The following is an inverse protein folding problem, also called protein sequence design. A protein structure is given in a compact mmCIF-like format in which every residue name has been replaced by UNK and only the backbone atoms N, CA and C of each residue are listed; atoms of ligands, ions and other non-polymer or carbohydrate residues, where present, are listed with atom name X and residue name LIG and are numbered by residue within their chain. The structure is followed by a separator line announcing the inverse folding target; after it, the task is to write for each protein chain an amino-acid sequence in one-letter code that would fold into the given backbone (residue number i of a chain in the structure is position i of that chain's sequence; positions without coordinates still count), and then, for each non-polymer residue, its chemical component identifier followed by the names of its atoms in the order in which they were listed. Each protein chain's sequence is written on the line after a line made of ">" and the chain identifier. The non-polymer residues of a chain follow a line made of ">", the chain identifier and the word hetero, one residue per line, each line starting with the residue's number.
data_IF_572117793338
#
_entry.id   IF_572117793338
#
_cell.length_a   1.000
_cell.length_b   1.000
_cell.length_c   1.000
_cell.angle_alpha   90.00
_cell.angle_beta   90.00
_cell.angle_gamma   90.00
#
_symmetry.space_group_name_H-M   'P 1'
#
loop_
_entity.id
_entity.type
_entity.pdbx_description
1 polymer ?
#
# COMPACT_ATOMS: atom_id res chain seq x y z
N UNK A 1 54.63 -0.11 -19.45
CA UNK A 1 54.52 1.08 -19.54
C UNK A 1 53.12 1.56 -19.03
N UNK A 2 52.00 2.20 -18.76
CA UNK A 2 50.75 1.97 -17.81
C UNK A 2 49.16 1.94 -18.95
N UNK A 3 48.78 1.17 -18.36
CA UNK A 3 47.67 0.91 -18.98
C UNK A 3 46.82 2.11 -18.90
N UNK A 4 46.62 2.82 -20.10
CA UNK A 4 46.18 4.43 -19.81
C UNK A 4 44.51 4.08 -19.23
N UNK A 5 43.89 4.60 -18.51
CA UNK A 5 43.09 4.55 -17.62
C UNK A 5 41.90 5.82 -18.43
N UNK A 6 41.35 4.83 -19.51
CA UNK A 6 40.81 6.21 -20.56
C UNK A 6 39.35 6.71 -19.41
N UNK A 7 39.76 7.77 -18.99
CA UNK A 7 38.40 8.28 -18.62
C UNK A 7 37.51 8.50 -19.18
N UNK A 8 36.57 8.21 -19.06
CA UNK A 8 35.21 8.19 -20.27
C UNK A 8 34.48 9.49 -19.95
N UNK A 9 33.93 10.73 -20.83
CA UNK A 9 33.61 11.60 -19.99
C UNK A 9 31.74 11.40 -19.88
N UNK A 10 31.38 11.34 -18.44
CA UNK A 10 29.92 10.94 -18.40
C UNK A 10 28.92 11.23 -19.32
N UNK A 11 29.23 11.87 -20.21
CA UNK A 11 28.11 11.77 -21.39
C UNK A 11 28.42 11.19 -22.32
N UNK A 12 29.46 10.10 -22.54
CA UNK A 12 29.19 8.78 -23.79
C UNK A 12 29.04 7.72 -23.15
N UNK A 13 28.97 7.43 -21.90
CA UNK A 13 28.03 5.80 -21.46
C UNK A 13 26.75 6.13 -22.00
N UNK A 14 26.66 5.03 -22.82
CA UNK A 14 25.31 4.56 -23.51
C UNK A 14 24.54 4.57 -22.41
N UNK A 15 22.87 4.98 -22.90
CA UNK A 15 22.21 5.46 -21.87
C UNK A 15 21.78 3.83 -21.39
N UNK A 16 21.56 3.75 -19.89
CA UNK A 16 21.30 2.26 -20.05
C UNK A 16 19.97 2.14 -20.19
N UNK A 17 19.59 1.23 -21.04
CA UNK A 17 18.31 1.31 -21.62
C UNK A 17 17.74 0.54 -20.35
N UNK A 18 16.63 1.33 -20.18
CA UNK A 18 15.63 0.77 -18.81
C UNK A 18 15.10 -0.28 -19.19
N UNK A 19 15.43 -1.33 -18.72
CA UNK A 19 14.47 -2.59 -18.77
C UNK A 19 13.29 -2.40 -19.05
N UNK A 20 12.83 -2.40 -20.87
CA UNK A 20 10.89 -2.01 -20.74
C UNK A 20 10.41 -3.81 -20.45
N UNK A 21 9.13 -3.31 -19.58
CA UNK A 21 8.43 -4.58 -19.29
C UNK A 21 7.61 -5.33 -20.39
N UNK A 22 8.52 -6.50 -20.91
CA UNK A 22 7.90 -6.76 -22.33
C UNK A 22 6.27 -7.95 -22.44
N UNK A 23 5.95 -7.80 -20.90
CA UNK A 23 4.78 -8.69 -21.08
C UNK A 23 3.84 -8.13 -20.16
N UNK A 24 2.66 -8.11 -19.50
CA UNK A 24 1.39 -7.54 -19.14
C UNK A 24 2.12 -7.94 -17.35
N UNK A 25 2.20 -8.90 -17.21
CA UNK A 25 2.76 -9.51 -15.65
C UNK A 25 4.06 -8.41 -15.02
N UNK A 26 5.02 -8.16 -16.09
CA UNK A 26 6.04 -7.46 -15.89
C UNK A 26 5.75 -6.02 -15.73
N UNK A 27 4.63 -5.93 -16.17
CA UNK A 27 4.69 -4.14 -16.27
C UNK A 27 3.63 -4.02 -14.98
N UNK A 28 2.73 -4.43 -14.36
CA UNK A 28 1.42 -4.44 -13.67
C UNK A 28 2.00 -5.50 -12.55
N UNK A 29 2.37 -6.45 -12.44
CA UNK A 29 2.67 -7.28 -11.42
C UNK A 29 3.84 -7.31 -10.25
N UNK A 30 4.97 -7.50 -11.71
CA UNK A 30 6.24 -7.21 -11.09
C UNK A 30 7.27 -6.17 -11.89
N UNK A 31 6.16 -5.25 -11.92
CA UNK A 31 6.92 -3.84 -11.99
C UNK A 31 7.85 -3.33 -11.19
N UNK A 32 9.38 -2.55 -11.75
CA UNK A 32 10.28 -1.78 -11.47
C UNK A 32 10.26 -0.77 -11.35
N UNK A 33 9.57 -0.08 -12.09
CA UNK A 33 8.77 1.76 -11.57
C UNK A 33 8.06 2.09 -10.51
N UNK A 34 8.72 2.85 -10.22
CA UNK A 34 7.76 3.64 -8.66
C UNK A 34 7.01 4.35 -8.81
N UNK A 35 6.46 4.50 -9.97
CA UNK A 35 5.06 5.25 -10.25
C UNK A 35 3.85 3.87 -10.34
N UNK A 36 3.92 3.22 -10.71
CA UNK A 36 3.20 1.77 -10.79
C UNK A 36 3.07 1.42 -9.38
N UNK A 37 4.05 0.67 -8.84
CA UNK A 37 4.49 0.54 -7.39
C UNK A 37 3.70 1.65 -6.34
N UNK A 38 3.50 2.90 -6.68
CA UNK A 38 2.72 3.97 -5.92
C UNK A 38 1.58 3.78 -6.13
N UNK A 39 1.01 3.72 -7.49
CA UNK A 39 -0.37 3.94 -7.52
C UNK A 39 -0.95 2.71 -6.80
N UNK A 40 -0.29 0.99 -7.05
CA UNK A 40 -0.88 0.05 -6.59
C UNK A 40 -0.67 0.06 -5.02
N UNK A 41 0.26 0.33 -3.96
CA UNK A 41 0.38 0.91 -2.74
C UNK A 41 -1.23 1.45 -2.37
N UNK A 42 -1.15 2.78 -2.82
CA UNK A 42 -1.93 3.77 -2.49
C UNK A 42 -4.07 3.41 -2.68
N UNK A 43 -3.63 2.27 -4.30
CA UNK A 43 -5.02 1.80 -4.43
C UNK A 43 -5.59 0.76 -3.24
N UNK A 44 -4.83 -0.12 -3.39
CA UNK A 44 -4.85 -1.10 -1.88
C UNK A 44 -5.19 -0.46 -0.49
N UNK A 45 -4.17 0.93 0.04
CA UNK A 45 -4.52 1.49 1.01
C UNK A 45 -5.34 2.32 1.21
N UNK A 46 -6.40 2.49 0.09
CA UNK A 46 -7.80 3.26 -0.03
C UNK A 46 -9.00 1.61 0.09
N UNK A 47 -8.64 0.95 -0.59
CA UNK A 47 -9.79 -0.38 -0.51
C UNK A 47 -9.66 -0.70 0.66
N UNK A 48 -8.41 -0.89 1.93
CA UNK A 48 -8.45 -1.82 2.95
C UNK A 48 -8.94 -0.31 3.90
N UNK A 49 -8.88 1.03 3.60
CA UNK A 49 -9.38 2.01 4.52
C UNK A 49 -10.66 1.73 4.33
N UNK A 50 -11.23 1.87 3.08
CA UNK A 50 -12.48 1.34 3.19
C UNK A 50 -13.32 0.43 3.90
N UNK A 51 -12.53 -0.34 4.21
CA UNK A 51 -13.17 -1.83 5.31
C UNK A 51 -12.72 -1.25 6.65
N UNK A 52 -11.79 -0.70 7.00
CA UNK A 52 -11.88 -0.04 8.48
C UNK A 52 -13.10 1.41 8.58
N UNK A 53 -13.72 1.71 7.61
CA UNK A 53 -14.93 3.18 7.62
C UNK A 53 -15.72 2.31 8.42
N UNK A 54 -16.29 0.93 7.07
CA UNK A 54 -17.12 0.12 8.01
C UNK A 54 -17.06 -0.34 9.20
N UNK A 55 -16.12 -0.57 9.73
CA UNK A 55 -15.68 -1.28 10.94
C UNK A 55 -16.08 -0.49 11.83
N UNK A 56 -15.34 1.07 11.78
CA UNK A 56 -16.11 2.05 12.55
C UNK A 56 -17.46 2.21 12.53
N UNK A 57 -18.45 1.98 11.59
CA UNK A 57 -19.69 2.14 11.84
C UNK A 57 -20.33 1.38 12.37
N UNK A 58 -19.77 -0.69 12.24
CA UNK A 58 -20.20 -1.07 12.60
C UNK A 58 -20.34 -0.81 14.53
N UNK A 59 -19.16 -0.17 15.05
CA UNK A 59 -18.85 -0.55 15.79
C UNK A 59 -19.66 0.77 16.87
N UNK A 60 -20.17 1.71 16.16
CA UNK A 60 -21.19 2.90 16.41
C UNK A 60 -22.03 2.77 16.48
N UNK A 61 -22.75 1.51 15.49
CA UNK A 61 -24.29 0.96 15.17
C UNK A 61 -24.32 0.10 16.76
N UNK A 62 -23.45 -0.56 17.18
CA UNK A 62 -23.38 -1.22 18.19
C UNK A 62 -23.48 -0.55 19.57
N UNK A 63 -22.74 0.46 19.78
CA UNK A 63 -22.90 1.43 21.01
C UNK A 63 -24.34 1.84 21.03
N UNK A 64 -25.13 2.37 20.00
CA UNK A 64 -26.30 3.20 19.97
C UNK A 64 -27.23 2.06 19.98
N UNK A 65 -27.32 0.79 19.35
CA UNK A 65 -28.43 -0.18 19.82
C UNK A 65 -27.93 -0.91 20.28
N UNK A 66 -27.50 -1.35 21.20
CA UNK A 66 -27.05 -2.50 22.02
C UNK A 66 -28.25 -3.78 22.43
N UNK A 67 -29.29 -3.42 22.02
CA UNK A 67 -30.76 -4.33 22.36
C UNK A 67 -30.66 -5.29 20.82
N UNK A 68 -30.62 -4.81 19.89
CA UNK A 68 -30.77 -4.99 18.52
C UNK A 68 -29.63 -5.99 17.90
N UNK A 69 -28.66 -5.52 18.20
CA UNK A 69 -27.37 -6.80 18.03
C UNK A 69 -26.80 -6.80 18.87
N UNK A 70 -27.45 -7.56 20.01
CA UNK A 70 -26.74 -8.59 20.81
C UNK A 70 -26.42 -9.79 20.82
N UNK A 71 -26.26 -10.34 19.29
CA UNK A 71 -25.93 -11.40 18.55
C UNK A 71 -24.35 -11.06 18.32
N UNK A 72 -23.70 -10.07 18.88
CA UNK A 72 -22.49 -9.74 18.45
C UNK A 72 -21.73 -9.56 20.10
N UNK A 73 -20.88 -10.97 19.66
CA UNK A 73 -20.30 -10.87 21.58
C UNK A 73 -19.08 -9.59 22.00
N UNK A 74 -19.06 -9.38 23.25
CA UNK A 74 -17.67 -8.41 24.15
C UNK A 74 -16.74 -8.87 23.38
N UNK A 75 -16.32 -9.96 23.16
CA UNK A 75 -15.06 -10.82 22.41
C UNK A 75 -14.99 -10.09 21.01
N UNK A 76 -16.11 -9.82 20.01
CA UNK A 76 -16.44 -9.48 18.92
C UNK A 76 -15.93 -7.95 18.63
N UNK A 77 -16.65 -7.40 19.40
CA UNK A 77 -16.65 -5.62 19.33
C UNK A 77 -15.40 -5.49 19.68
N UNK A 78 -14.36 -5.81 20.78
CA UNK A 78 -12.57 -5.61 20.60
C UNK A 78 -12.06 -6.24 19.62
N UNK A 79 -12.40 -7.55 19.25
CA UNK A 79 -11.85 -7.69 17.72
C UNK A 79 -11.73 -6.55 16.72
N UNK A 80 -13.45 -6.15 16.53
CA UNK A 80 -13.14 -5.05 15.56
C UNK A 80 -12.56 -4.06 15.85
N UNK A 81 -12.30 -3.34 17.34
CA UNK A 81 -11.59 -2.17 17.61
C UNK A 81 -10.15 -2.45 17.50
N UNK A 82 -9.44 -3.61 17.76
CA UNK A 82 -8.40 -3.95 17.31
C UNK A 82 -8.35 -3.61 15.89
N UNK A 83 -8.57 -4.85 15.17
CA UNK A 83 -8.78 -4.36 13.46
C UNK A 83 -8.56 -2.91 12.71
N UNK A 84 -10.20 -2.53 13.37
CA UNK A 84 -9.86 -1.07 12.74
C UNK A 84 -9.15 0.03 13.16
N UNK A 85 -8.42 -0.15 14.09
CA UNK A 85 -7.10 0.76 14.65
C UNK A 85 -6.02 0.46 13.94
N UNK A 86 -5.75 -0.93 13.62
CA UNK A 86 -4.94 -1.69 12.83
C UNK A 86 -4.98 -1.43 11.20
N UNK A 87 -6.48 -1.39 10.96
CA UNK A 87 -6.14 -0.75 9.51
C UNK A 87 -5.66 0.76 8.99
N UNK A 88 -6.71 1.34 10.03
CA UNK A 88 -6.17 2.37 9.75
C UNK A 88 -5.18 3.31 10.44
N UNK A 89 -4.27 3.03 10.69
CA UNK A 89 -2.89 3.70 11.43
C UNK A 89 -1.88 2.52 10.28
N UNK A 90 -1.58 1.33 10.22
CA UNK A 90 -0.89 0.86 10.02
C UNK A 90 -1.46 0.66 7.96
N UNK A 91 -2.19 -0.06 7.77
CA UNK A 91 -2.65 -0.10 6.44
C UNK A 91 -2.83 1.21 6.10
N UNK A 92 -3.49 1.84 6.04
CA UNK A 92 -4.06 3.29 5.59
C UNK A 92 -3.09 4.20 5.99
N UNK A 93 -2.96 5.19 6.96
CA UNK A 93 -1.84 5.94 7.16
C UNK A 93 -0.34 5.44 6.69
N UNK A 94 0.32 4.19 6.40
CA UNK A 94 1.43 3.79 6.62
C UNK A 94 1.41 3.66 5.38
N UNK A 95 0.77 3.20 4.61
CA UNK A 95 0.81 2.31 3.12
C UNK A 95 0.73 3.63 2.34
N UNK A 96 -0.62 4.71 2.66
CA UNK A 96 -1.20 5.65 1.50
C UNK A 96 0.54 6.60 1.31
N UNK A 97 1.12 7.39 2.60
CA UNK A 97 2.39 7.71 2.58
C UNK A 97 3.35 7.11 2.45
N UNK A 98 3.97 6.52 2.97
CA UNK A 98 5.12 5.70 2.13
C UNK A 98 4.71 5.14 0.92
N UNK A 99 3.53 4.43 0.77
CA UNK A 99 3.74 3.71 -0.74
C UNK A 99 3.17 4.62 -1.78
N UNK A 100 2.33 6.46 -1.53
CA UNK A 100 2.09 6.71 -2.59
C UNK A 100 3.01 7.81 -3.63
N UNK A 101 4.22 8.18 -2.90
CA UNK A 101 5.19 9.04 -3.35
C UNK A 101 6.34 8.02 -3.38
#
# INVERSE_FOLDING_TARGET
>A
MASETVVIPPAELPEVELYHAKSWITKYVFSQDAKVIAIQYSGTAVLIGLVGLVLSWLMRLQLGFPETFSFIDESEYLQYVTLHGMIMVVYLLTALFLGGF
#
